data_IF_219959580746
#
_entry.id   IF_219959580746
#
_cell.length_a   1.000
_cell.length_b   1.000
_cell.length_c   1.000
_cell.angle_alpha   90.00
_cell.angle_beta   90.00
_cell.angle_gamma   90.00
#
_symmetry.space_group_name_H-M   'P 1'
#
loop_
_entity.id
_entity.type
_entity.pdbx_description
1 polymer ?
#
# COMPACT_ATOMS: atom_id res chain seq x y z
N UNK A 1 -17.77 -9.26 -12.67
CA UNK A 1 -17.21 -9.20 -11.47
C UNK A 1 -15.80 -8.45 -11.61
N UNK A 2 -15.91 -7.57 -10.57
CA UNK A 2 -14.24 -6.65 -10.89
C UNK A 2 -13.01 -7.16 -10.65
N UNK A 3 -13.72 -7.95 -9.46
CA UNK A 3 -12.20 -8.29 -8.84
C UNK A 3 -11.39 -9.72 -9.18
N UNK A 4 -10.33 -9.96 -9.06
CA UNK A 4 -9.04 -10.82 -9.28
C UNK A 4 -9.51 -12.15 -7.94
N UNK A 5 -9.63 -13.21 -7.98
CA UNK A 5 -9.89 -14.25 -6.73
C UNK A 5 -8.09 -14.53 -6.06
N UNK A 6 -7.59 -14.36 -6.93
CA UNK A 6 -5.51 -14.98 -6.48
C UNK A 6 -5.84 -16.06 -6.04
N UNK A 7 -6.47 -17.37 -6.41
CA UNK A 7 -6.49 -18.29 -5.73
C UNK A 7 -6.77 -18.90 -4.30
N UNK A 8 -7.62 -17.27 -3.26
CA UNK A 8 -8.21 -17.58 -2.22
C UNK A 8 -9.25 -17.25 -2.08
N UNK A 9 -9.84 -17.89 -0.90
CA UNK A 9 -11.25 -17.49 -0.07
C UNK A 9 -11.39 -16.15 0.29
N UNK A 10 -12.33 -15.66 0.23
CA UNK A 10 -12.96 -14.16 0.56
C UNK A 10 -11.77 -13.38 1.08
N UNK A 11 -12.24 -14.25 2.71
CA UNK A 11 -11.80 -13.59 3.88
C UNK A 11 -9.95 -13.59 3.68
N UNK A 12 -9.52 -14.45 3.37
CA UNK A 12 -7.76 -14.76 3.17
C UNK A 12 -7.31 -13.75 2.27
N UNK A 13 -8.20 -13.56 1.12
CA UNK A 13 -7.88 -12.43 -0.28
C UNK A 13 -7.71 -10.92 0.78
N UNK A 14 -9.12 -10.98 1.26
CA UNK A 14 -9.26 -9.21 1.80
C UNK A 14 -7.32 -9.08 2.88
N UNK A 15 -7.48 -10.05 3.52
CA UNK A 15 -6.50 -9.81 4.57
C UNK A 15 -4.92 -9.50 3.68
N UNK A 16 -5.30 -10.58 3.10
CA UNK A 16 -3.40 -10.85 2.06
C UNK A 16 -3.38 -9.24 1.15
N UNK A 17 -4.39 -8.67 0.78
CA UNK A 17 -4.83 -7.17 -0.37
C UNK A 17 -4.22 -6.39 0.59
N UNK A 18 -4.78 -6.50 2.50
CA UNK A 18 -4.69 -5.28 3.08
C UNK A 18 -3.17 -4.99 3.76
N UNK A 19 -2.73 -6.50 4.00
CA UNK A 19 -0.84 -6.38 4.22
C UNK A 19 -0.65 -6.11 3.08
N UNK A 20 0.07 -6.18 1.94
CA UNK A 20 0.25 -5.92 0.95
C UNK A 20 -0.03 -4.32 0.61
N UNK A 21 -1.15 -3.84 0.91
CA UNK A 21 -1.41 -2.39 0.58
C UNK A 21 -0.79 -1.79 1.63
N UNK A 22 -0.67 -2.07 3.00
CA UNK A 22 -0.01 -1.42 4.49
C UNK A 22 1.67 -1.91 3.74
N UNK A 23 2.36 -2.91 3.50
CA UNK A 23 3.29 -2.70 2.91
C UNK A 23 3.98 -1.98 2.07
N UNK A 24 3.42 -1.44 0.56
CA UNK A 24 3.33 -0.30 0.09
C UNK A 24 3.65 0.50 0.37
N UNK A 25 2.40 1.38 1.09
CA UNK A 25 2.08 2.57 2.32
C UNK A 25 3.55 2.60 2.82
N UNK A 26 4.10 1.46 3.77
CA UNK A 26 5.85 1.95 4.75
C UNK A 26 6.98 1.74 3.80
N UNK A 27 7.03 0.84 2.87
CA UNK A 27 8.24 0.57 2.18
C UNK A 27 8.08 1.10 0.82
N UNK A 28 7.17 1.78 0.28
CA UNK A 28 7.61 2.41 -0.82
C UNK A 28 7.17 1.48 -2.38
N UNK A 29 7.30 0.26 -1.97
CA UNK A 29 7.60 -0.60 -3.04
C UNK A 29 7.52 -1.91 -2.52
N UNK A 30 7.07 -2.97 -3.30
CA UNK A 30 6.55 -4.67 -2.65
C UNK A 30 7.06 -4.83 -4.41
N UNK A 31 7.98 -6.68 -4.14
CA UNK A 31 7.78 -7.60 -5.13
C UNK A 31 6.66 -8.69 -4.53
N UNK A 32 6.14 -8.94 -5.53
CA UNK A 32 5.02 -9.71 -5.64
C UNK A 32 4.98 -10.36 -7.37
N UNK A 33 3.76 -11.26 -7.20
CA UNK A 33 3.24 -11.67 -8.63
C UNK A 33 2.73 -10.46 -9.49
N UNK A 34 2.25 -10.60 -10.68
CA UNK A 34 1.67 -9.69 -11.13
C UNK A 34 0.36 -9.32 -10.98
N UNK A 35 -0.47 -10.48 -10.90
CA UNK A 35 -2.14 -10.17 -10.61
C UNK A 35 -2.11 -9.76 -9.32
N UNK A 36 -1.08 -10.22 -8.52
CA UNK A 36 -1.18 -9.47 -6.97
C UNK A 36 -0.78 -7.84 -7.37
N UNK A 37 0.09 -7.46 -7.66
CA UNK A 37 0.34 -6.19 -8.17
C UNK A 37 -0.77 -5.26 -8.56
N UNK A 38 -1.84 -5.78 -9.92
CA UNK A 38 -2.77 -5.07 -10.47
C UNK A 38 -3.87 -5.02 -9.05
N UNK A 39 -4.02 -6.00 -8.58
CA UNK A 39 -4.93 -5.76 -7.53
C UNK A 39 -4.77 -4.83 -5.97
N UNK A 40 -3.62 -5.36 -5.78
CA UNK A 40 -3.04 -4.20 -4.59
C UNK A 40 -2.68 -2.97 -5.08
N UNK A 41 -2.48 -2.62 -6.46
CA UNK A 41 -2.37 -1.07 -6.91
C UNK A 41 -3.67 -0.25 -6.61
N UNK A 42 -4.83 -1.12 -6.80
CA UNK A 42 -6.13 -0.50 -6.91
C UNK A 42 -6.25 -0.12 -5.49
N UNK A 43 -6.05 -0.58 -4.15
CA UNK A 43 -5.89 0.04 -2.87
C UNK A 43 -5.20 0.69 -2.72
N UNK A 44 -4.07 0.66 -3.05
CA UNK A 44 -2.87 1.82 -2.62
C UNK A 44 -3.32 3.15 -3.49
N UNK A 45 -3.78 3.03 -4.55
CA UNK A 45 -4.11 4.60 -5.16
C UNK A 45 -5.55 5.11 -4.25
N UNK A 46 -6.73 4.04 -3.91
CA UNK A 46 -7.49 4.77 -3.11
C UNK A 46 -6.95 5.37 -1.81
N UNK A 47 -6.22 4.57 -0.77
CA UNK A 47 -5.48 4.79 0.10
C UNK A 47 -5.10 6.27 -0.36
N UNK A 48 -3.83 6.69 -0.98
CA UNK A 48 -3.36 8.05 -1.38
C UNK A 48 -4.48 8.85 -1.85
N UNK A 49 -5.30 8.57 -2.26
CA UNK A 49 -6.79 10.05 -2.50
C UNK A 49 -7.16 10.34 -1.15
N UNK A 50 -7.49 9.07 -0.27
CA UNK A 50 -7.98 9.24 0.81
C UNK A 50 -7.01 10.18 1.76
N UNK A 51 -5.66 10.06 1.52
CA UNK A 51 -4.92 10.51 2.40
C UNK A 51 -4.59 12.60 1.43
N UNK A 52 -5.08 12.21 0.70
CA UNK A 52 -5.12 13.74 0.24
C UNK A 52 -6.29 14.51 0.33
N UNK A 53 -7.39 13.61 0.51
CA UNK A 53 -8.75 14.71 0.98
C UNK A 53 -8.03 14.93 2.46
N UNK A 54 -7.64 14.38 3.67
CA UNK A 54 -6.89 15.02 4.45
C UNK A 54 -8.42 15.23 5.64
N UNK A 55 -9.41 14.86 5.17
CA UNK A 55 -10.57 14.90 6.25
C UNK A 55 -10.61 13.75 7.36
N UNK A 56 -11.51 13.83 8.41
CA UNK A 56 -11.68 12.76 9.76
C UNK A 56 -12.30 11.61 8.78
N UNK A 57 -13.40 11.71 8.18
CA UNK A 57 -14.22 10.62 6.89
C UNK A 57 -12.96 9.43 6.25
N UNK A 58 -12.38 10.81 5.88
CA UNK A 58 -11.34 9.73 4.64
C UNK A 58 -9.89 9.31 6.10
N UNK A 59 -9.41 9.77 6.91
CA UNK A 59 -9.21 9.53 7.82
C UNK A 59 -9.37 8.07 8.30
N UNK A 60 -10.51 7.49 8.73
CA UNK A 60 -11.68 6.75 9.57
C UNK A 60 -11.52 5.57 8.61
N UNK A 61 -11.58 5.70 7.42
CA UNK A 61 -11.33 4.38 6.13
C UNK A 61 -10.54 4.30 6.02
N UNK A 62 -9.59 4.98 5.89
CA UNK A 62 -8.01 4.68 6.07
C UNK A 62 -7.68 3.72 7.11
N UNK A 63 -7.94 4.25 8.12
CA UNK A 63 -7.80 3.45 9.62
C UNK A 63 -8.58 1.77 9.48
N UNK A 64 -9.54 2.27 8.43
CA UNK A 64 -9.97 0.75 8.88
C UNK A 64 -9.92 -0.51 7.59
N UNK A 65 -8.97 -0.18 7.03
CA UNK A 65 -8.76 -0.69 5.93
C UNK A 65 -7.23 -1.05 6.01
N UNK A 66 -6.08 -0.23 6.52
CA UNK A 66 -4.68 -0.52 6.44
C UNK A 66 -4.35 -1.14 7.67
N UNK A 67 -3.44 -2.16 8.12
CA UNK A 67 -2.99 -2.76 8.99
C UNK A 67 -2.10 -1.70 10.33
N UNK A 68 -2.81 -1.74 11.30
CA UNK A 68 -2.08 -0.96 12.45
C UNK A 68 -0.98 -1.89 12.51
N UNK A 69 0.33 -1.23 12.27
CA UNK A 69 1.41 -1.98 12.07
C UNK A 69 2.78 -0.59 11.74
N UNK A 70 3.54 -0.37 12.75
CA UNK A 70 4.75 0.53 12.90
C UNK A 70 5.42 0.55 11.37
N UNK A 71 5.65 1.68 10.99
CA UNK A 71 5.95 2.40 9.97
C UNK A 71 7.53 2.86 10.36
N UNK A 72 7.72 3.16 11.09
CA UNK A 72 8.62 3.95 11.62
C UNK A 72 9.21 4.43 13.26
N UNK A 73 10.50 4.60 13.77
CA UNK A 73 10.30 4.01 15.37
C UNK A 73 11.53 5.92 14.82
N UNK A 74 11.73 6.70 15.63
CA UNK A 74 12.80 7.99 15.59
C UNK A 74 12.83 8.02 17.08
N UNK A 75 14.56 8.22 17.49
CA UNK A 75 14.39 8.38 18.94
C UNK A 75 15.28 9.99 19.01
N UNK A 76 14.23 10.54 19.63
CA UNK A 76 14.53 12.30 20.10
C UNK A 76 15.17 12.09 21.56
N UNK A 77 16.37 11.85 21.87
CA UNK A 77 16.91 11.82 23.60
C UNK A 77 16.15 10.83 24.28
N UNK A 78 15.55 11.28 24.73
CA UNK A 78 15.02 10.48 25.82
C UNK A 78 13.12 9.82 25.73
N UNK A 79 12.81 10.73 24.42
CA UNK A 79 11.60 9.94 23.51
C UNK A 79 11.79 9.00 22.46
N UNK A 80 10.79 8.54 22.31
CA UNK A 80 10.21 7.17 20.97
C UNK A 80 9.31 7.68 20.67
N UNK A 81 9.51 8.23 19.54
CA UNK A 81 8.10 8.56 18.80
C UNK A 81 8.17 7.53 17.46
N UNK A 82 6.74 6.83 17.32
CA UNK A 82 6.35 5.92 16.44
C UNK A 82 5.43 6.50 15.80
N UNK A 83 5.81 5.89 14.41
CA UNK A 83 4.83 6.62 13.06
C UNK A 83 4.23 5.11 12.48
N UNK A 84 2.78 5.32 12.50
CA UNK A 84 2.24 4.26 12.16
C UNK A 84 1.91 4.30 10.92
N UNK A 85 1.58 2.89 10.03
CA UNK A 85 1.27 3.05 8.76
C UNK A 85 0.37 3.99 8.07
N UNK A 86 -1.06 4.76 9.08
CA UNK A 86 -1.89 5.62 8.85
C UNK A 86 -1.20 6.75 8.80
N UNK A 87 -0.93 7.41 9.78
CA UNK A 87 0.17 8.10 10.24
C UNK A 87 1.09 8.60 8.67
N UNK A 88 1.76 7.84 8.24
CA UNK A 88 2.69 7.69 7.19
C UNK A 88 1.88 8.13 5.68
N UNK A 89 1.12 7.63 5.77
CA UNK A 89 0.18 7.82 4.47
C UNK A 89 -0.51 8.72 4.81
N UNK A 90 -0.61 9.82 5.91
CA UNK A 90 -1.43 11.36 6.14
C UNK A 90 -0.23 11.96 5.67
N UNK A 91 0.87 12.28 6.53
CA UNK A 91 2.32 12.90 7.03
C UNK A 91 2.98 12.91 6.04
N UNK A 92 3.34 12.07 5.27
CA UNK A 92 4.51 11.75 4.09
C UNK A 92 3.87 11.18 3.00
N UNK A 93 3.68 9.75 2.63
CA UNK A 93 2.81 9.89 1.66
C UNK A 93 1.90 10.50 0.40
N UNK A 94 1.14 10.54 1.53
CA UNK A 94 -0.08 11.66 0.66
C UNK A 94 0.33 13.06 0.12
N UNK A 95 0.91 14.03 1.16
CA UNK A 95 1.59 15.17 0.63
C UNK A 95 2.52 15.19 -0.44
N UNK A 96 3.45 14.03 -0.51
CA UNK A 96 4.02 14.17 -2.18
C UNK A 96 3.51 13.95 -3.17
N UNK A 97 1.69 13.39 -3.24
CA UNK A 97 1.17 13.37 -4.46
C UNK A 97 0.10 14.80 -4.64
N UNK A 98 0.53 15.86 -3.79
CA UNK A 98 -0.52 16.74 -3.62
C UNK A 98 -0.95 17.64 -5.08
N UNK A 99 0.31 17.48 -5.88
CA UNK A 99 -0.16 18.20 -6.99
C UNK A 99 -0.59 16.92 -8.17
N UNK A 100 -0.46 15.81 -8.12
CA UNK A 100 -1.10 14.58 -8.97
C UNK A 100 -1.95 14.14 -8.75
N UNK A 101 -2.82 14.11 -10.10
CA UNK A 101 -4.52 13.40 -10.03
C UNK A 101 -4.24 12.28 -10.66
N UNK A 102 -4.14 11.25 -9.93
CA UNK A 102 -3.75 9.76 -9.49
C UNK A 102 -2.77 9.25 -10.75
N UNK A 103 -2.70 7.83 -10.92
CA UNK A 103 -1.04 7.20 -11.35
C UNK A 103 0.06 7.59 -10.42
N UNK A 104 -0.50 7.10 -8.74
CA UNK A 104 0.50 6.69 -8.06
C UNK A 104 0.98 6.28 -7.71
N UNK A 105 0.68 5.22 -8.61
CA UNK A 105 1.70 3.51 -8.07
C UNK A 105 2.43 3.72 -9.81
N UNK A 106 3.25 2.37 -10.26
CA UNK A 106 3.55 1.80 -11.24
C UNK A 106 4.17 0.54 -11.11
N UNK A 107 3.64 -0.16 -11.85
CA UNK A 107 3.49 -1.41 -11.84
C UNK A 107 4.96 -1.71 -12.87
N UNK A 108 6.28 -2.48 -12.75
CA UNK A 108 7.66 -2.91 -12.98
C UNK A 108 8.14 -4.52 -13.12
N UNK A 109 7.25 -4.95 -14.84
CA UNK A 109 7.53 -6.64 -14.36
C UNK A 109 8.82 -6.71 -14.88
N UNK A 110 9.10 -8.12 -13.82
CA UNK A 110 10.40 -8.77 -13.08
C UNK A 110 10.46 -9.98 -14.34
N UNK A 111 11.46 -10.99 -14.37
CA UNK A 111 11.56 -11.82 -14.69
C UNK A 111 10.57 -12.81 -13.85
N UNK A 112 10.25 -14.08 -14.50
CA UNK A 112 9.68 -15.29 -13.94
C UNK A 112 10.28 -15.97 -12.67
N UNK A 113 9.69 -15.62 -11.90
CA UNK A 113 9.94 -16.84 -10.24
C UNK A 113 10.68 -17.96 -10.66
N UNK A 114 11.44 -18.54 -10.14
CA UNK A 114 12.18 -19.98 -10.11
C UNK A 114 10.93 -21.26 -9.45
N UNK A 115 10.82 -22.36 -9.54
CA UNK A 115 10.23 -22.86 -9.45
C UNK A 115 9.03 -22.99 -9.91
N UNK A 116 7.99 -22.16 -10.07
CA UNK A 116 6.41 -22.34 -10.80
C UNK A 116 6.69 -21.08 -11.81
N UNK A 117 7.47 -20.72 -12.22
CA UNK A 117 7.56 -19.48 -13.17
C UNK A 117 6.18 -18.79 -12.91
N UNK A 118 5.91 -18.02 -12.01
CA UNK A 118 4.98 -17.29 -11.62
C UNK A 118 5.65 -15.76 -12.63
N UNK A 119 4.89 -15.27 -12.95
CA UNK A 119 4.92 -13.65 -13.23
C UNK A 119 5.11 -12.90 -12.29
N UNK A 120 6.32 -12.16 -12.19
CA UNK A 120 6.55 -11.38 -10.72
C UNK A 120 6.27 -9.75 -11.45
N UNK A 121 6.36 -8.69 -10.63
CA UNK A 121 6.19 -7.92 -10.35
C UNK A 121 6.56 -6.88 -9.40
N UNK A 122 7.40 -5.74 -9.64
CA UNK A 122 7.52 -4.50 -8.33
C UNK A 122 6.51 -3.84 -8.89
N UNK A 123 5.53 -3.32 -7.87
CA UNK A 123 4.90 -1.95 -7.53
C UNK A 123 5.01 -1.53 -6.29
N UNK A 124 5.38 -0.37 -7.08
CA UNK A 124 6.39 1.02 -6.22
C UNK A 124 5.10 2.46 -6.26
N UNK A 125 5.43 3.07 -5.26
CA UNK A 125 5.02 4.52 -5.42
C UNK A 125 5.59 5.21 -6.72
N UNK A 126 5.36 6.00 -7.14
CA UNK A 126 5.97 7.00 -7.92
C UNK A 126 6.65 8.13 -7.22
N UNK A 127 7.68 8.96 -7.60
CA UNK A 127 7.70 10.34 -7.05
C UNK A 127 6.95 11.55 -7.34
#
# INVERSE_FOLDING_TARGET
MAYRKLGRKGGHRKSMLRNLTTDVIINGKIVTTEPRAKEVRRQVEKMITLGKKGDLASRRRAASYLMDIVADVKENGDNIEVQTALQKLFDDVAPRFKNRNGGYTRIIKMDERRGDAAKMAILELVD
#
